data_IF_439449163628
#
_entry.id   IF_439449163628
#
_cell.length_a   1.000
_cell.length_b   1.000
_cell.length_c   1.000
_cell.angle_alpha   90.00
_cell.angle_beta   90.00
_cell.angle_gamma   90.00
#
_symmetry.space_group_name_H-M   'P 1'
#
loop_
_entity.id
_entity.type
_entity.pdbx_description
1 polymer ?
#
# COMPACT_ATOMS: atom_id res chain seq x y z
N UNK A 1 12.36 -7.03 13.46
CA UNK A 1 10.91 -7.23 13.34
C UNK A 1 10.80 -5.34 13.07
N UNK A 2 11.79 -4.58 13.43
CA UNK A 2 11.88 -2.89 13.16
C UNK A 2 12.06 -2.37 11.47
N UNK A 3 12.84 -3.08 10.53
CA UNK A 3 12.68 -3.25 8.93
C UNK A 3 11.11 -3.01 9.20
N UNK A 4 10.49 -4.13 9.16
CA UNK A 4 8.78 -4.41 8.99
C UNK A 4 8.16 -3.54 8.84
N UNK A 5 8.01 -2.67 9.86
CA UNK A 5 7.52 -1.55 10.91
C UNK A 5 7.70 -0.41 10.20
N UNK A 6 9.20 -0.08 9.13
CA UNK A 6 9.25 1.30 8.84
C UNK A 6 8.13 2.05 8.29
N UNK A 7 7.67 0.93 6.78
CA UNK A 7 6.61 1.28 6.36
C UNK A 7 5.03 1.07 6.77
N UNK A 8 4.95 0.70 7.74
CA UNK A 8 3.47 0.56 8.64
C UNK A 8 3.64 1.67 9.49
N UNK A 9 4.29 1.60 9.82
CA UNK A 9 4.35 3.38 10.90
C UNK A 9 3.70 4.70 9.85
N UNK A 10 4.43 4.68 8.32
CA UNK A 10 3.90 5.89 8.02
C UNK A 10 2.11 5.43 7.21
N UNK A 11 1.82 4.47 7.18
CA UNK A 11 0.70 4.70 6.46
C UNK A 11 -0.68 3.82 7.10
N UNK A 12 -0.27 3.54 8.64
CA UNK A 12 -1.38 2.42 9.45
C UNK A 12 -1.62 0.90 8.85
N UNK A 13 -2.87 0.98 9.11
CA UNK A 13 -3.23 -0.66 9.34
C UNK A 13 -4.03 -0.60 7.45
N UNK A 14 -3.50 -1.23 6.89
CA UNK A 14 -3.92 -1.96 5.70
C UNK A 14 -4.72 -3.29 5.47
N UNK A 15 -5.12 -3.72 6.98
CA UNK A 15 -5.91 -4.95 6.85
C UNK A 15 -4.84 -5.97 6.23
N UNK A 16 -5.59 -6.85 4.96
CA UNK A 16 -4.64 -7.54 4.51
C UNK A 16 -3.50 -7.42 3.73
N UNK A 17 -3.66 -6.39 3.36
CA UNK A 17 -2.46 -5.68 2.74
C UNK A 17 -1.34 -5.31 3.91
N UNK A 18 -1.35 -5.40 5.07
CA UNK A 18 -0.64 -4.80 6.50
C UNK A 18 0.78 -5.68 6.26
N UNK A 19 0.77 -7.49 6.01
CA UNK A 19 1.75 -8.11 6.08
C UNK A 19 2.62 -7.98 4.59
N UNK A 20 1.95 -7.56 3.60
CA UNK A 20 2.72 -7.51 2.28
C UNK A 20 3.49 -6.17 2.57
N UNK A 21 3.02 -5.08 3.00
CA UNK A 21 3.27 -4.05 3.49
C UNK A 21 5.12 -4.21 4.00
N UNK A 22 5.05 -4.91 5.39
CA UNK A 22 5.79 -5.16 5.94
C UNK A 22 6.88 -5.87 5.47
N UNK A 23 6.59 -6.71 4.53
CA UNK A 23 7.32 -8.07 3.78
C UNK A 23 8.77 -6.29 2.50
N UNK A 24 7.52 -5.98 1.64
CA UNK A 24 8.11 -4.47 1.33
C UNK A 24 9.24 -3.84 1.99
N UNK A 25 8.65 -3.30 2.81
CA UNK A 25 9.54 -2.78 4.12
C UNK A 25 10.90 -3.09 4.36
N UNK A 26 10.88 -4.39 4.78
CA UNK A 26 12.05 -5.37 5.08
C UNK A 26 12.47 -5.35 3.72
N UNK A 27 11.93 -5.85 2.60
CA UNK A 27 13.06 -5.65 1.68
C UNK A 27 13.89 -4.26 1.30
N UNK A 28 13.36 -3.33 1.08
CA UNK A 28 13.91 -2.05 0.58
C UNK A 28 14.66 -1.47 1.55
N UNK A 29 14.31 -1.70 3.05
CA UNK A 29 14.99 -1.66 3.84
C UNK A 29 16.46 -2.33 3.83
N UNK A 30 16.40 -3.40 3.76
CA UNK A 30 17.74 -4.75 3.64
C UNK A 30 18.12 -3.54 2.19
N UNK A 31 17.93 -3.44 1.41
CA UNK A 31 18.36 -2.93 -0.31
C UNK A 31 19.30 -1.83 0.60
N UNK A 32 18.49 -0.58 1.09
CA UNK A 32 19.12 0.57 1.12
C UNK A 32 20.07 0.39 2.52
N UNK A 33 20.09 -0.87 3.64
CA UNK A 33 21.46 -1.24 3.77
C UNK A 33 22.52 -2.00 3.72
N UNK A 34 22.44 -1.85 2.30
CA UNK A 34 23.44 -3.02 1.29
C UNK A 34 23.68 -4.57 2.17
N UNK A 35 22.37 -4.88 3.23
CA UNK A 35 22.35 -6.31 4.20
C UNK A 35 22.10 -7.14 2.78
N UNK A 36 22.85 -8.97 3.08
CA UNK A 36 22.55 -10.19 1.90
C UNK A 36 21.30 -10.81 2.25
N UNK A 37 20.39 -10.63 1.35
CA UNK A 37 19.16 -12.09 2.20
C UNK A 37 19.08 -12.96 1.18
N UNK A 38 20.36 -13.02 0.36
CA UNK A 38 20.53 -14.38 -0.65
C UNK A 38 19.86 -15.53 0.08
N UNK A 39 18.90 -16.57 -0.61
CA UNK A 39 18.97 -17.46 0.36
C UNK A 39 18.44 -17.53 1.81
N UNK A 40 18.54 -16.66 2.64
CA UNK A 40 17.56 -16.44 3.41
C UNK A 40 16.29 -16.88 3.92
N UNK A 41 15.73 -17.51 4.76
CA UNK A 41 14.13 -17.70 4.82
C UNK A 41 13.78 -16.23 5.88
N UNK A 42 12.80 -16.29 5.62
CA UNK A 42 11.29 -15.47 5.63
C UNK A 42 10.57 -15.61 6.40
N UNK A 43 9.29 -15.81 7.51
CA UNK A 43 8.76 -16.14 8.35
C UNK A 43 7.60 -15.18 7.85
N UNK A 44 6.35 -15.27 7.55
CA UNK A 44 5.23 -14.36 8.06
C UNK A 44 3.98 -15.38 8.49
N UNK A 45 3.28 -14.64 9.01
CA UNK A 45 2.55 -14.70 10.19
C UNK A 45 1.08 -13.85 9.58
N UNK A 46 0.25 -14.37 8.87
CA UNK A 46 -1.03 -13.44 9.02
C UNK A 46 -2.10 -13.84 9.65
N UNK A 47 -2.57 -12.68 10.11
CA UNK A 47 -3.76 -12.93 10.85
C UNK A 47 -4.89 -12.33 10.58
N UNK A 48 -6.49 -12.62 10.40
CA UNK A 48 -7.67 -11.77 10.09
C UNK A 48 -8.98 -12.43 11.56
N UNK A 49 -8.95 -11.24 11.94
CA UNK A 49 -10.36 -11.50 12.96
C UNK A 49 -11.32 -11.90 12.41
N UNK A 50 -12.02 -12.94 13.62
CA UNK A 50 -12.85 -13.86 13.26
C UNK A 50 -13.07 -15.14 13.92
N UNK A 51 -12.09 -15.98 13.65
CA UNK A 51 -10.76 -15.65 13.64
C UNK A 51 -9.47 -17.15 12.81
N UNK A 52 -8.87 -16.51 11.69
CA UNK A 52 -7.75 -17.22 11.28
C UNK A 52 -6.42 -16.96 10.92
N UNK A 53 -5.50 -17.41 11.50
CA UNK A 53 -3.75 -17.75 10.73
C UNK A 53 -3.39 -18.05 10.54
N UNK A 54 -2.38 -18.06 9.44
CA UNK A 54 -1.34 -18.36 8.62
C UNK A 54 -0.14 -18.37 8.79
N UNK A 55 0.74 -19.12 9.01
CA UNK A 55 2.38 -19.17 8.55
C UNK A 55 2.47 -19.99 7.59
N UNK A 56 3.67 -19.16 6.92
CA UNK A 56 4.26 -19.58 5.88
C UNK A 56 5.50 -18.75 5.95
N UNK A 57 6.20 -19.63 5.38
CA UNK A 57 7.92 -19.37 4.69
C UNK A 57 8.09 -19.31 3.58
N UNK A 58 9.07 -18.35 3.25
CA UNK A 58 10.09 -18.48 1.54
C UNK A 58 11.14 -17.89 1.62
N UNK A 59 11.96 -18.66 0.76
CA UNK A 59 13.07 -18.52 0.39
C UNK A 59 13.48 -17.43 -0.34
N UNK A 60 14.31 -16.82 0.04
CA UNK A 60 14.69 -15.21 -0.67
C UNK A 60 15.84 -15.54 -1.91
N UNK A 61 15.24 -15.08 -3.26
CA UNK A 61 15.61 -15.48 -4.17
C UNK A 61 17.12 -14.73 -4.27
N UNK A 62 18.18 -15.32 -4.70
CA UNK A 62 19.58 -14.19 -4.94
C UNK A 62 19.26 -13.18 -6.02
N UNK A 63 18.41 -13.02 -6.84
CA UNK A 63 17.77 -11.72 -7.66
C UNK A 63 16.66 -10.90 -7.24
N UNK A 64 16.92 -10.93 -5.62
CA UNK A 64 15.88 -10.25 -4.77
C UNK A 64 16.01 -8.92 -4.97
N UNK A 65 17.40 -8.39 -5.22
CA UNK A 65 17.71 -6.71 -5.08
C UNK A 65 17.21 -6.48 -6.89
N UNK A 66 17.03 -7.15 -7.97
CA UNK A 66 16.48 -6.57 -9.12
C UNK A 66 15.44 -6.22 -9.05
N UNK A 67 14.55 -6.76 -8.53
CA UNK A 67 13.02 -6.78 -8.35
C UNK A 67 12.70 -5.29 -7.38
N UNK A 68 13.80 -5.67 -6.15
CA UNK A 68 13.23 -4.35 -5.20
C UNK A 68 13.62 -3.00 -5.92
N UNK A 69 14.69 -3.32 -6.36
CA UNK A 69 15.42 -1.64 -6.59
C UNK A 69 14.27 -0.90 -7.62
N UNK A 70 12.92 -1.45 -8.19
CA UNK A 70 12.01 -0.61 -8.76
C UNK A 70 10.86 0.26 -7.84
N UNK A 71 10.77 -0.13 -6.81
CA UNK A 71 9.89 -0.07 -6.07
C UNK A 71 9.46 1.01 -5.61
N UNK A 72 10.38 1.59 -5.40
CA UNK A 72 10.91 3.25 -4.92
C UNK A 72 9.30 3.22 -3.43
N UNK A 73 9.23 2.66 -2.58
CA UNK A 73 8.29 2.39 -1.26
C UNK A 73 8.53 3.62 -0.52
N UNK A 74 9.57 3.96 0.24
CA UNK A 74 9.89 5.22 0.96
C UNK A 74 9.80 6.54 0.19
N UNK A 75 10.30 6.64 -1.08
CA UNK A 75 10.24 7.55 -2.04
C UNK A 75 8.73 7.96 -2.31
N UNK A 76 8.02 6.85 -3.07
CA UNK A 76 6.44 7.84 -3.23
C UNK A 76 5.85 7.68 -1.68
N UNK A 77 6.21 7.05 0.03
CA UNK A 77 5.31 7.57 0.57
C UNK A 77 5.59 8.80 1.22
N UNK A 78 7.19 9.36 1.21
CA UNK A 78 7.56 10.52 1.17
C UNK A 78 6.71 11.69 0.02
N UNK A 79 6.35 11.54 -0.83
CA UNK A 79 5.39 12.05 -2.09
C UNK A 79 3.84 12.46 -1.54
N UNK A 80 3.84 12.03 -0.54
CA UNK A 80 2.63 11.98 -0.55
C UNK A 80 2.12 13.47 0.45
N UNK A 81 0.82 13.69 0.02
CA UNK A 81 0.43 15.01 0.64
C UNK A 81 -0.46 14.72 1.81
N UNK A 82 -0.06 15.23 3.15
CA UNK A 82 -0.11 15.76 4.53
C UNK A 82 -1.43 16.75 4.31
N UNK A 83 -3.04 16.18 4.87
CA UNK A 83 -4.02 16.86 5.12
C UNK A 83 -4.13 17.46 6.23
N UNK A 84 -5.07 18.30 6.51
CA UNK A 84 -5.32 18.98 7.60
C UNK A 84 -6.44 18.05 8.49
N UNK A 85 -6.56 18.03 10.04
CA UNK A 85 -7.67 17.29 10.59
C UNK A 85 -9.34 17.36 10.16
N UNK A 86 -9.44 18.78 9.76
CA UNK A 86 -11.12 19.12 9.11
C UNK A 86 -11.05 18.66 7.63
N UNK A 87 -10.41 18.38 6.97
CA UNK A 87 -10.00 17.94 5.69
C UNK A 87 -10.32 16.48 6.13
N UNK A 88 -9.87 15.82 6.49
CA UNK A 88 -9.80 14.21 6.80
C UNK A 88 -10.83 14.08 7.02
N UNK A 89 -11.67 14.91 8.39
CA UNK A 89 -12.98 14.83 8.70
C UNK A 89 -13.99 14.71 7.98
N UNK A 90 -14.13 15.79 6.84
CA UNK A 90 -15.13 15.69 5.73
C UNK A 90 -14.88 15.05 4.51
N UNK A 91 -13.86 13.99 4.04
CA UNK A 91 -13.24 13.46 3.31
C UNK A 91 -13.84 12.04 4.41
N UNK A 92 -13.98 11.76 5.44
CA UNK A 92 -14.15 10.69 6.47
C UNK A 92 -15.47 10.48 6.65
N UNK A 93 -16.18 11.59 6.68
CA UNK A 93 -18.03 11.54 6.59
C UNK A 93 -18.56 11.51 5.65
N UNK A 94 -17.91 11.94 3.95
CA UNK A 94 -18.21 11.73 3.20
C UNK A 94 -19.19 13.31 2.81
N UNK A 95 -18.70 14.34 3.59
CA UNK A 95 -18.85 15.81 2.87
C UNK A 95 -18.27 16.22 2.00
N UNK A 96 -16.94 16.27 1.59
CA UNK A 96 -16.50 16.67 0.50
C UNK A 96 -16.62 15.23 -0.38
N UNK A 97 -16.94 15.18 -1.53
CA UNK A 97 -16.68 14.56 -2.36
C UNK A 97 -15.56 14.23 -3.98
N UNK A 98 -15.19 15.69 -3.64
CA UNK A 98 -13.80 15.99 -4.87
C UNK A 98 -13.10 15.36 -3.62
N UNK A 99 -11.84 15.38 -4.59
CA UNK A 99 -10.31 14.99 -4.57
C UNK A 99 -9.90 15.98 -3.70
N UNK A 100 -8.98 15.71 -2.92
CA UNK A 100 -8.09 16.53 -2.17
C UNK A 100 -6.66 17.00 -3.16
N UNK A 101 -6.63 16.02 -4.14
CA UNK A 101 -4.98 15.81 -4.58
C UNK A 101 -5.62 15.45 -5.95
N UNK A 102 -5.89 16.49 -6.92
CA UNK A 102 -5.78 15.76 -8.21
C UNK A 102 -5.17 14.40 -8.60
N UNK A 103 -5.84 13.51 -9.46
CA UNK A 103 -5.00 12.36 -9.81
C UNK A 103 -4.38 12.75 -10.95
N UNK A 104 -2.68 12.07 -10.81
CA UNK A 104 -1.52 11.69 -11.92
C UNK A 104 -1.14 11.05 -11.92
N UNK A 105 -0.95 10.13 -13.21
CA UNK A 105 -0.60 8.93 -13.66
C UNK A 105 -0.78 7.72 -12.64
N UNK A 106 -2.64 7.85 -12.64
CA UNK A 106 -3.09 6.73 -12.02
C UNK A 106 -4.51 6.24 -12.19
N UNK A 107 -5.12 4.91 -11.97
CA UNK A 107 -6.35 5.12 -12.29
C UNK A 107 -7.26 5.71 -10.71
N UNK A 108 -8.31 6.75 -11.45
CA UNK A 108 -9.27 7.07 -10.22
C UNK A 108 -10.89 6.43 -10.83
N UNK A 109 -11.45 6.32 -9.59
CA UNK A 109 -12.82 6.31 -9.59
C UNK A 109 -13.11 7.93 -10.21
N UNK A 110 -14.29 7.66 -11.22
CA UNK A 110 -14.02 9.07 -12.23
C UNK A 110 -15.99 9.05 -11.99
N UNK A 111 -16.55 8.10 -11.89
CA UNK A 111 -18.21 8.16 -11.99
C UNK A 111 -18.72 6.34 -11.26
N UNK A 112 -19.99 7.22 -10.48
CA UNK A 112 -20.82 5.47 -10.13
C UNK A 112 -22.54 6.21 -10.60
N UNK A 113 -22.66 5.17 -11.33
CA UNK A 113 -24.11 5.06 -11.62
C UNK A 113 -25.18 5.36 -11.26
N UNK A 114 -26.41 5.74 -11.68
CA UNK A 114 -27.32 6.34 -10.65
C UNK A 114 -28.55 5.64 -10.90
N UNK A 115 -28.73 5.46 -12.24
CA UNK A 115 -30.07 4.69 -12.80
C UNK A 115 -30.29 3.71 -13.77
N UNK A 116 -31.22 3.28 -13.64
CA UNK A 116 -31.66 2.13 -14.82
C UNK A 116 -31.04 1.25 -14.66
N UNK A 117 -30.41 -0.13 -15.58
CA UNK A 117 -29.22 -0.52 -15.60
C UNK A 117 -27.96 -0.37 -15.32
N UNK A 118 -27.75 0.71 -15.05
CA UNK A 118 -25.84 1.07 -14.43
C UNK A 118 -26.30 1.43 -13.22
N UNK A 119 -27.23 1.35 -12.38
CA UNK A 119 -27.30 1.62 -10.75
C UNK A 119 -26.15 0.77 -10.16
N UNK A 120 -25.27 1.80 -9.23
CA UNK A 120 -24.26 1.25 -9.09
C UNK A 120 -22.95 0.89 -9.85
N UNK A 121 -22.83 1.00 -10.89
CA UNK A 121 -21.40 0.61 -11.49
C UNK A 121 -20.80 1.72 -11.71
N UNK A 122 -19.65 1.48 -11.71
CA UNK A 122 -18.55 2.52 -11.15
C UNK A 122 -17.58 1.93 -12.49
N UNK A 123 -17.64 3.57 -12.82
CA UNK A 123 -16.43 3.53 -13.71
C UNK A 123 -15.43 4.49 -13.80
N UNK A 124 -13.62 3.74 -13.95
CA UNK A 124 -12.68 3.92 -13.40
C UNK A 124 -11.96 4.26 -15.08
N UNK A 125 -11.41 5.29 -14.61
CA UNK A 125 -10.17 5.71 -15.83
C UNK A 125 -8.73 5.81 -15.09
N UNK A 126 -7.58 6.01 -16.22
CA UNK A 126 -6.59 5.95 -16.07
C UNK A 126 -6.15 8.14 -16.05
N UNK A 127 -5.41 8.37 -15.48
CA UNK A 127 -5.60 9.71 -16.00
C UNK A 127 -4.04 10.27 -16.15
N UNK A 128 -3.88 11.01 -16.92
CA UNK A 128 -2.78 11.14 -17.74
C UNK A 128 -1.48 11.98 -16.29
N UNK A 129 -0.30 12.07 -16.90
CA UNK A 129 0.05 13.00 -16.13
C UNK A 129 0.20 14.64 -16.76
#
# INVERSE_FOLDING_TARGET
>A
MEKGQRASSLIGNQYTGSIFLALMSTFESDLEENANLDGAMLGMCGYGSGAKAKVFEGRVSPRWREVVAGWHLFERLAGRIAIDQTTYENLHKGVQEGSVVEPNAEFALVEIGDEGVDEGARRYRWIGA
#
